data_IF_114909353245
#
_entry.id   IF_114909353245
#
_cell.length_a   1.000
_cell.length_b   1.000
_cell.length_c   1.000
_cell.angle_alpha   90.00
_cell.angle_beta   90.00
_cell.angle_gamma   90.00
#
_symmetry.space_group_name_H-M   'P 1'
#
loop_
_entity.id
_entity.type
_entity.pdbx_description
1 polymer ?
#
# COMPACT_ATOMS: atom_id res chain seq x y z
N UNK A 1 39.40 -32.95 -45.02
CA UNK A 1 39.39 -33.46 -43.25
C UNK A 1 37.90 -32.95 -43.22
N UNK A 2 36.79 -33.57 -44.14
CA UNK A 2 35.77 -34.60 -43.07
C UNK A 2 35.50 -34.69 -41.80
N UNK A 3 34.00 -34.43 -41.53
CA UNK A 3 33.21 -34.87 -40.35
C UNK A 3 33.15 -35.29 -39.47
N UNK A 4 32.34 -35.43 -38.10
CA UNK A 4 31.06 -35.24 -38.05
C UNK A 4 30.71 -35.97 -36.80
N UNK A 5 29.72 -35.37 -36.34
CA UNK A 5 28.89 -36.20 -35.03
C UNK A 5 29.07 -37.16 -34.05
N UNK A 6 28.86 -36.92 -32.69
CA UNK A 6 27.81 -37.99 -32.11
C UNK A 6 27.01 -37.76 -30.49
N UNK A 7 25.92 -37.26 -30.59
CA UNK A 7 25.00 -37.48 -29.75
C UNK A 7 24.99 -39.35 -29.29
N UNK A 8 24.50 -39.92 -28.20
CA UNK A 8 24.05 -40.98 -27.55
C UNK A 8 24.87 -41.39 -26.43
N UNK A 9 24.63 -41.94 -25.12
CA UNK A 9 23.14 -42.03 -24.76
C UNK A 9 23.37 -43.01 -23.66
N UNK A 10 22.06 -43.05 -23.56
CA UNK A 10 21.27 -43.57 -22.10
C UNK A 10 21.69 -44.68 -21.63
N UNK A 11 21.04 -44.56 -19.75
CA UNK A 11 20.80 -46.13 -19.28
C UNK A 11 21.62 -46.82 -18.18
N UNK A 12 21.78 -46.60 -17.27
CA UNK A 12 21.44 -47.68 -15.70
C UNK A 12 21.32 -46.93 -14.87
N UNK A 13 20.86 -47.70 -13.67
CA UNK A 13 19.79 -48.19 -13.27
C UNK A 13 20.67 -49.30 -12.34
N UNK A 14 20.81 -48.98 -10.84
CA UNK A 14 20.87 -49.90 -9.78
C UNK A 14 20.36 -49.64 -8.94
N UNK A 15 19.62 -50.04 -7.88
CA UNK A 15 19.06 -49.94 -6.58
C UNK A 15 19.96 -50.95 -5.50
N UNK A 16 20.17 -49.87 -4.20
CA UNK A 16 19.77 -50.65 -2.91
C UNK A 16 20.97 -51.26 -2.36
N UNK A 17 21.98 -50.60 -1.15
CA UNK A 17 22.09 -52.11 -0.34
C UNK A 17 21.73 -50.97 1.08
N UNK A 18 21.13 -51.27 1.74
CA UNK A 18 21.09 -51.14 3.15
C UNK A 18 22.17 -51.67 3.68
N UNK A 19 23.06 -51.08 4.85
CA UNK A 19 24.03 -51.41 5.74
C UNK A 19 23.72 -50.95 7.13
N UNK A 20 23.15 -51.34 7.79
CA UNK A 20 23.15 -50.88 9.45
C UNK A 20 24.20 -51.32 9.82
N UNK A 21 24.57 -50.42 10.36
CA UNK A 21 25.92 -50.41 11.82
C UNK A 21 25.68 -49.26 12.55
N UNK A 22 25.01 -49.63 14.03
CA UNK A 22 25.03 -48.89 15.19
C UNK A 22 26.69 -48.57 15.61
N UNK A 23 26.59 -47.50 15.93
CA UNK A 23 27.76 -47.16 16.72
C UNK A 23 26.50 -46.31 17.83
N UNK A 24 26.36 -46.80 19.05
CA UNK A 24 26.04 -46.20 20.17
C UNK A 24 27.26 -45.14 20.85
N UNK A 25 27.17 -44.17 20.36
CA UNK A 25 28.59 -43.45 21.50
C UNK A 25 27.56 -41.86 22.67
N UNK A 26 27.60 -42.82 23.81
CA UNK A 26 26.70 -42.14 24.93
C UNK A 26 27.65 -40.34 24.54
N UNK A 27 26.92 -39.41 24.38
CA UNK A 27 26.74 -38.28 24.89
C UNK A 27 26.23 -37.82 26.07
N UNK A 28 27.52 -37.76 27.19
CA UNK A 28 27.34 -37.61 28.44
C UNK A 28 26.47 -36.00 28.37
N UNK A 29 25.07 -36.05 28.88
CA UNK A 29 24.16 -34.70 29.49
C UNK A 29 24.80 -33.87 30.13
N UNK A 30 24.94 -32.60 29.26
CA UNK A 30 24.99 -31.41 30.74
C UNK A 30 24.00 -31.26 31.05
N UNK A 31 23.16 -31.87 31.61
CA UNK A 31 22.00 -30.96 32.92
C UNK A 31 22.98 -29.43 32.95
N UNK A 32 22.80 -28.36 32.78
CA UNK A 32 22.42 -27.37 33.51
C UNK A 32 21.26 -27.00 33.65
N UNK A 33 21.22 -27.11 35.08
CA UNK A 33 19.83 -26.66 35.82
C UNK A 33 19.40 -24.72 35.15
N UNK A 34 19.07 -24.92 34.54
CA UNK A 34 18.62 -23.46 33.93
C UNK A 34 17.34 -22.82 34.72
N UNK A 35 17.31 -22.48 35.53
CA UNK A 35 16.05 -22.06 37.17
C UNK A 35 14.93 -21.33 35.84
N UNK A 36 13.85 -22.16 35.88
CA UNK A 36 12.51 -21.61 35.22
C UNK A 36 12.32 -20.32 35.37
N UNK A 37 13.10 -19.49 35.21
CA UNK A 37 12.01 -17.61 35.56
C UNK A 37 10.96 -17.63 34.55
N UNK A 38 9.74 -17.24 35.53
CA UNK A 38 8.51 -17.53 34.86
C UNK A 38 9.22 -15.60 34.46
N UNK A 39 9.27 -15.95 32.88
CA UNK A 39 9.36 -14.22 32.20
C UNK A 39 7.89 -14.55 31.63
N UNK A 40 6.52 -14.00 32.19
CA UNK A 40 5.43 -13.56 31.77
C UNK A 40 6.12 -13.06 30.18
N UNK A 41 5.43 -13.52 29.03
CA UNK A 41 5.43 -13.35 27.58
C UNK A 41 5.75 -12.05 27.90
N UNK A 42 6.55 -10.81 27.04
CA UNK A 42 6.15 -9.15 27.26
C UNK A 42 4.67 -9.46 27.09
N UNK A 43 3.67 -8.24 27.62
CA UNK A 43 2.53 -7.90 27.36
C UNK A 43 2.65 -6.96 26.26
N UNK A 44 2.67 -6.88 25.22
CA UNK A 44 2.87 -5.61 23.94
C UNK A 44 2.47 -4.75 24.98
N UNK A 45 2.88 -3.45 23.98
CA UNK A 45 2.67 -2.16 24.60
C UNK A 45 1.06 -1.67 23.80
N UNK A 46 0.20 -1.17 24.84
CA UNK A 46 -1.07 -0.56 24.53
C UNK A 46 -1.03 0.59 23.86
N UNK A 47 -0.97 0.85 22.49
CA UNK A 47 -0.80 2.17 21.76
C UNK A 47 -2.12 2.79 22.25
N UNK A 48 -2.06 4.09 22.38
CA UNK A 48 -3.15 5.04 22.76
C UNK A 48 -3.81 5.18 21.66
N UNK A 49 -5.20 4.51 21.45
CA UNK A 49 -6.37 5.37 20.10
C UNK A 49 -6.35 6.47 20.50
N UNK A 50 -5.98 7.41 19.46
CA UNK A 50 -6.16 8.34 19.46
C UNK A 50 -7.71 9.35 19.19
N UNK A 51 -8.02 10.54 20.43
CA UNK A 51 -8.88 11.09 20.37
C UNK A 51 -10.29 11.33 18.48
N UNK A 52 -11.27 10.58 18.38
CA UNK A 52 -11.42 10.94 17.40
C UNK A 52 -11.35 10.28 16.07
N UNK A 53 -9.98 9.14 16.80
CA UNK A 53 -9.30 8.09 15.48
C UNK A 53 -10.41 7.52 14.54
N UNK A 54 -10.66 7.69 13.82
CA UNK A 54 -11.19 6.72 12.36
C UNK A 54 -10.73 5.58 12.05
N UNK A 55 -11.64 4.49 12.26
CA UNK A 55 -11.60 3.72 11.56
C UNK A 55 -11.54 3.51 9.99
N UNK A 56 -10.21 2.87 9.26
CA UNK A 56 -10.49 3.07 7.48
C UNK A 56 -11.04 1.36 7.22
N UNK A 57 -11.68 1.33 6.30
CA UNK A 57 -12.25 -0.27 5.99
C UNK A 57 -11.55 0.07 4.68
N UNK A 58 -10.43 -0.99 4.12
CA UNK A 58 -9.57 -0.65 3.00
C UNK A 58 -8.48 -1.88 2.80
N UNK A 59 -8.32 -2.53 1.61
CA UNK A 59 -7.42 -3.55 1.34
C UNK A 59 -5.95 -2.91 1.79
N UNK A 60 -5.50 -3.92 2.71
CA UNK A 60 -4.33 -4.06 3.43
C UNK A 60 -3.72 -5.61 3.34
N UNK A 61 -2.18 -5.15 3.20
CA UNK A 61 -1.20 -6.28 2.85
C UNK A 61 0.20 -5.73 3.16
N UNK A 62 0.83 -6.98 3.23
CA UNK A 62 2.70 -6.75 3.88
C UNK A 62 3.22 -6.58 2.68
N UNK A 63 4.64 -5.37 3.35
CA UNK A 63 5.47 -5.32 1.98
C UNK A 63 6.59 -6.23 2.91
N UNK A 64 7.25 -7.22 1.86
CA UNK A 64 8.32 -8.09 2.76
C UNK A 64 9.43 -7.09 2.25
N UNK A 65 10.91 -7.03 2.49
CA UNK A 65 11.94 -6.51 2.50
C UNK A 65 12.63 -6.94 0.39
N UNK A 66 12.86 -6.23 0.08
CA UNK A 66 13.22 -5.94 -1.14
C UNK A 66 12.15 -6.33 -2.27
N UNK A 67 10.67 -5.56 -1.71
CA UNK A 67 9.72 -5.53 -2.72
C UNK A 67 9.57 -4.24 -3.05
N UNK A 68 8.90 -3.95 -3.93
CA UNK A 68 8.54 -2.36 -4.53
C UNK A 68 7.79 -1.81 -3.21
N UNK A 69 7.81 0.13 -2.42
CA UNK A 69 7.42 0.66 -1.14
C UNK A 69 7.84 -0.24 -0.40
N UNK A 70 9.20 -1.03 -0.43
CA UNK A 70 9.09 -1.63 1.00
C UNK A 70 10.42 -0.54 1.83
N UNK A 71 9.97 0.21 2.89
CA UNK A 71 11.04 0.83 3.85
C UNK A 71 11.47 0.53 5.03
N UNK A 72 12.59 0.71 5.16
CA UNK A 72 13.03 0.17 6.84
C UNK A 72 12.30 1.16 7.59
N UNK A 73 11.76 0.71 8.73
CA UNK A 73 11.22 1.17 10.00
C UNK A 73 12.49 1.14 11.31
N UNK A 74 13.67 0.76 10.95
CA UNK A 74 14.51 0.52 12.02
C UNK A 74 14.32 -0.77 12.51
N UNK A 75 13.61 -2.17 12.12
CA UNK A 75 13.37 -2.82 12.62
C UNK A 75 11.70 -2.71 13.59
N UNK A 76 11.50 -1.53 13.76
CA UNK A 76 10.40 -1.53 14.70
C UNK A 76 8.98 -2.13 14.36
N UNK A 77 8.72 -2.36 13.17
CA UNK A 77 7.49 -3.22 12.80
C UNK A 77 7.58 -3.75 11.24
N UNK A 78 6.35 -4.66 10.61
CA UNK A 78 6.50 -5.02 9.72
C UNK A 78 5.36 -3.91 8.83
N UNK A 79 5.88 -3.84 7.62
CA UNK A 79 5.60 -2.52 6.69
C UNK A 79 3.95 -3.28 5.76
N UNK A 80 3.37 -2.25 6.07
CA UNK A 80 1.89 -2.33 5.70
C UNK A 80 1.29 -1.28 4.31
N UNK A 81 1.17 -2.26 2.91
CA UNK A 81 0.21 -1.04 2.19
C UNK A 81 -1.16 -0.72 2.52
N UNK A 82 -1.89 0.17 2.58
CA UNK A 82 -3.31 0.78 2.81
C UNK A 82 -3.72 1.62 1.57
N UNK A 83 -2.99 1.17 0.03
CA UNK A 83 -3.60 1.93 -1.18
C UNK A 83 -3.53 3.64 -1.12
N UNK A 84 -2.49 3.96 0.11
CA UNK A 84 -2.23 5.42 -0.17
C UNK A 84 -0.64 5.68 -0.34
N UNK A 85 -0.03 6.82 -1.02
CA UNK A 85 1.22 6.74 -0.86
C UNK A 85 1.64 7.54 0.73
N UNK A 86 1.19 7.26 1.65
CA UNK A 86 1.78 7.43 3.00
C UNK A 86 2.64 5.81 3.67
N UNK A 87 3.24 5.92 4.46
CA UNK A 87 4.19 5.18 4.89
C UNK A 87 3.41 4.45 6.27
N UNK A 88 2.89 2.92 6.17
CA UNK A 88 2.29 2.37 7.24
C UNK A 88 2.97 1.39 7.87
N UNK A 89 3.25 0.82 9.39
CA UNK A 89 3.41 -0.08 9.69
C UNK A 89 2.83 -0.22 10.82
N UNK A 90 2.92 -2.01 11.25
CA UNK A 90 2.37 -2.20 12.06
C UNK A 90 3.61 -2.78 13.62
N UNK A 91 3.75 -2.30 14.43
CA UNK A 91 4.45 -1.89 15.16
C UNK A 91 4.81 -3.45 15.70
N UNK A 92 6.22 -3.94 16.30
CA UNK A 92 6.35 -5.57 17.34
C UNK A 92 6.27 -5.36 18.61
N UNK A 93 6.12 -4.39 18.69
CA UNK A 93 5.85 -3.97 20.52
C UNK A 93 4.60 -3.91 20.61
N UNK A 94 3.74 -4.14 19.63
CA UNK A 94 1.97 -3.54 19.82
C UNK A 94 1.48 -4.96 20.89
N UNK A 95 0.67 -4.30 21.49
CA UNK A 95 -0.41 -5.84 21.87
C UNK A 95 -1.26 -6.30 21.17
N UNK A 96 -1.25 -7.86 20.64
CA UNK A 96 -1.84 -8.34 20.16
C UNK A 96 -1.08 -8.53 18.74
N UNK A 97 0.28 -8.36 18.41
CA UNK A 97 0.93 -7.88 16.91
C UNK A 97 0.84 -9.50 16.43
N UNK A 98 0.85 -10.51 17.22
CA UNK A 98 0.70 -11.79 16.18
C UNK A 98 -0.69 -12.02 15.68
N UNK A 99 -1.86 -11.45 16.85
CA UNK A 99 -3.21 -11.56 15.40
C UNK A 99 -3.49 -11.08 14.59
N UNK A 100 -2.69 -9.51 14.34
CA UNK A 100 -2.81 -8.70 14.11
C UNK A 100 -1.85 -8.92 12.37
N UNK A 101 -0.88 -9.14 12.88
CA UNK A 101 -0.11 -9.93 11.40
C UNK A 101 -0.54 -11.17 11.12
N UNK A 102 -1.33 -12.31 11.75
CA UNK A 102 -1.93 -13.26 11.04
C UNK A 102 -3.40 -12.56 10.33
N UNK A 103 -3.79 -11.46 10.12
CA UNK A 103 -4.92 -11.13 9.57
C UNK A 103 -4.41 -10.24 8.26
N UNK A 104 -3.35 -9.81 8.46
CA UNK A 104 -2.58 -8.85 7.17
C UNK A 104 -2.15 -10.36 5.99
N UNK A 105 -1.28 -11.05 6.75
CA UNK A 105 -1.25 -12.24 5.87
C UNK A 105 -1.70 -12.60 5.49
N UNK A 106 -2.98 -13.56 6.46
CA UNK A 106 -3.85 -13.89 4.95
C UNK A 106 -4.01 -13.16 4.05
N UNK A 107 -4.64 -12.24 4.38
CA UNK A 107 -4.90 -11.00 3.50
C UNK A 107 -4.39 -10.77 2.07
N UNK A 108 -2.61 -10.93 2.52
CA UNK A 108 -1.65 -10.79 1.77
C UNK A 108 -1.75 -11.72 0.76
N UNK A 109 -2.28 -13.26 1.05
CA UNK A 109 -2.14 -14.06 0.48
C UNK A 109 -3.24 -14.23 -0.63
N UNK A 110 -3.85 -13.83 0.07
CA UNK A 110 -5.38 -14.03 -0.92
C UNK A 110 -5.25 -12.89 -2.25
N UNK A 111 -4.52 -11.74 -1.88
CA UNK A 111 -4.38 -10.68 -2.83
C UNK A 111 -3.43 -11.06 -3.53
N UNK A 112 -2.55 -11.71 -3.69
CA UNK A 112 -1.25 -12.63 -4.12
C UNK A 112 -2.02 -13.62 -5.35
N UNK A 113 -3.13 -14.64 -4.51
CA UNK A 113 -3.95 -15.24 -5.54
C UNK A 113 -4.82 -14.45 -6.64
N UNK A 114 -5.58 -13.01 -6.26
CA UNK A 114 -7.01 -12.73 -7.04
C UNK A 114 -6.04 -12.24 -8.07
N UNK A 115 -5.09 -11.65 -7.50
CA UNK A 115 -4.13 -10.87 -8.53
C UNK A 115 -3.55 -11.76 -10.06
N UNK A 116 -3.25 -13.21 -9.80
CA UNK A 116 -2.66 -14.24 -10.19
C UNK A 116 -3.52 -14.83 -10.84
N UNK A 117 -4.49 -15.24 -10.64
CA UNK A 117 -6.41 -15.71 -10.91
C UNK A 117 -7.16 -15.14 -11.88
N UNK A 118 -7.86 -14.15 -11.56
CA UNK A 118 -8.65 -13.03 -11.81
C UNK A 118 -8.54 -11.70 -12.18
N UNK A 119 -7.25 -11.01 -12.63
CA UNK A 119 -7.08 -9.87 -12.96
C UNK A 119 -7.48 -8.92 -12.19
N UNK A 120 -7.71 -9.02 -10.96
CA UNK A 120 -7.82 -7.80 -9.36
C UNK A 120 -9.20 -7.96 -9.52
N UNK A 121 -9.74 -8.44 -8.57
CA UNK A 121 -10.95 -8.18 -7.81
C UNK A 121 -11.09 -7.81 -6.28
N UNK A 122 -12.17 -7.13 -5.95
CA UNK A 122 -12.16 -6.65 -4.15
C UNK A 122 -13.18 -7.73 -3.77
N UNK A 123 -12.91 -8.55 -2.90
CA UNK A 123 -13.35 -9.75 -1.91
C UNK A 123 -13.36 -8.56 -0.67
N UNK A 124 -14.29 -9.00 0.10
CA UNK A 124 -14.82 -9.43 1.69
C UNK A 124 -13.47 -9.64 2.49
N UNK A 125 -12.88 -10.54 1.94
CA UNK A 125 -11.24 -11.35 2.54
C UNK A 125 -10.77 -10.11 2.86
N UNK A 126 -10.78 -9.59 1.01
CA UNK A 126 -9.16 -8.16 1.19
C UNK A 126 -9.04 -7.36 2.10
N UNK A 127 -10.53 -6.98 2.29
CA UNK A 127 -10.46 -5.62 3.24
C UNK A 127 -10.44 -6.01 4.62
N UNK A 128 -9.67 -5.26 5.54
CA UNK A 128 -9.40 -4.98 7.21
C UNK A 128 -9.89 -3.56 7.50
N UNK A 129 -10.08 -3.53 8.47
CA UNK A 129 -11.20 -2.33 9.35
C UNK A 129 -9.21 -2.20 10.03
N UNK A 130 -8.79 -1.24 9.85
CA UNK A 130 -7.69 -0.96 10.31
C UNK A 130 -7.95 0.52 11.22
N UNK A 131 -7.40 0.74 12.16
CA UNK A 131 -6.96 1.68 13.18
C UNK A 131 -5.85 2.54 13.04
N UNK A 132 -5.39 3.91 13.02
CA UNK A 132 -4.01 4.61 12.68
C UNK A 132 -3.81 5.34 14.54
N UNK A 133 -2.56 5.14 14.47
CA UNK A 133 -1.72 6.09 16.04
C UNK A 133 -1.71 7.31 14.89
N UNK A 134 -0.56 8.09 15.55
CA UNK A 134 -0.46 9.04 15.48
C UNK A 134 0.82 9.02 14.50
N UNK A 135 1.11 10.30 13.77
CA UNK A 135 2.21 9.86 12.11
C UNK A 135 3.41 9.97 13.13
N UNK A 136 4.67 9.30 13.01
CA UNK A 136 5.77 8.93 14.01
C UNK A 136 6.83 9.97 12.50
N UNK A 137 7.25 10.85 12.80
CA UNK A 137 8.52 11.92 11.66
C UNK A 137 9.28 10.74 12.00
N UNK A 138 10.00 10.03 12.48
CA UNK A 138 11.53 9.79 12.74
C UNK A 138 11.26 8.47 11.83
N UNK A 139 10.57 7.89 12.05
CA UNK A 139 10.14 6.66 10.56
C UNK A 139 9.32 6.76 9.43
N UNK A 140 8.89 8.16 9.51
CA UNK A 140 8.11 8.83 8.19
C UNK A 140 6.37 8.08 8.04
N UNK A 141 6.28 7.28 8.76
CA UNK A 141 5.22 6.19 8.83
C UNK A 141 3.89 6.42 9.78
N UNK A 142 3.38 5.96 9.62
CA UNK A 142 1.75 6.20 10.79
C UNK A 142 1.77 4.45 11.02
N UNK A 143 1.68 4.37 12.47
CA UNK A 143 1.60 2.83 13.10
C UNK A 143 0.21 2.69 12.90
N UNK A 144 0.45 1.23 12.66
CA UNK A 144 -1.43 0.32 12.83
C UNK A 144 -1.76 0.13 14.39
N UNK A 145 -2.40 0.84 14.92
CA UNK A 145 -2.62 0.09 16.12
C UNK A 145 -3.81 -0.78 16.55
N UNK A 146 -4.82 -1.01 15.42
CA UNK A 146 -5.68 -2.26 15.55
C UNK A 146 -5.70 -2.27 13.91
N UNK A 147 -6.37 -4.05 13.93
CA UNK A 147 -6.78 -4.66 12.64
C UNK A 147 -7.92 -5.34 13.33
N UNK A 148 -8.86 -5.55 12.41
CA UNK A 148 -10.29 -6.39 12.67
C UNK A 148 -10.31 -6.72 11.28
N UNK A 149 -11.02 -7.78 11.48
CA UNK A 149 -12.06 -8.08 10.17
C UNK A 149 -13.31 -7.38 9.83
N UNK A 150 -13.95 -6.42 9.02
CA UNK A 150 -15.32 -5.67 9.04
C UNK A 150 -16.02 -6.83 8.91
N UNK A 151 -17.23 -6.73 9.40
CA UNK A 151 -18.75 -7.33 9.74
C UNK A 151 -19.16 -7.53 8.20
N UNK A 152 -19.73 -8.70 7.58
CA UNK A 152 -20.77 -8.89 6.22
C UNK A 152 -21.10 -7.78 6.39
N UNK A 153 -22.34 -6.94 7.00
CA UNK A 153 -23.16 -6.08 7.21
C UNK A 153 -22.41 -4.70 6.79
N UNK A 154 -21.09 -4.29 7.24
CA UNK A 154 -19.92 -3.34 6.79
C UNK A 154 -19.70 -3.18 5.61
N UNK A 155 -19.51 -4.43 5.24
CA UNK A 155 -18.78 -4.76 3.41
C UNK A 155 -19.47 -4.31 2.90
N UNK A 156 -21.19 -4.71 2.72
CA UNK A 156 -22.00 -4.39 2.04
C UNK A 156 -22.27 -2.63 2.06
N UNK A 157 -22.16 -2.45 3.15
CA UNK A 157 -22.94 -0.86 3.00
C UNK A 157 -21.43 -0.81 2.03
N UNK A 158 -20.31 -0.84 2.23
CA UNK A 158 -19.30 0.03 1.69
C UNK A 158 -19.36 -0.36 0.22
N UNK A 159 -19.66 -1.87 -0.35
CA UNK A 159 -19.69 -2.19 -1.77
C UNK A 159 -21.24 -1.24 -1.95
N UNK A 160 -22.10 -0.48 -1.66
CA UNK A 160 -23.55 -0.56 -1.91
C UNK A 160 -23.21 0.96 -2.37
N UNK A 161 -22.23 1.39 -1.35
CA UNK A 161 -21.86 2.51 -1.50
C UNK A 161 -20.79 3.30 -2.70
N UNK A 162 -19.50 2.09 -2.86
CA UNK A 162 -18.77 1.87 -3.84
C UNK A 162 -19.42 2.09 -5.44
N UNK A 163 -20.95 0.92 -5.39
CA UNK A 163 -21.50 0.74 -6.51
C UNK A 163 -21.97 2.05 -7.29
N UNK A 164 -22.88 3.01 -6.23
CA UNK A 164 -23.68 4.10 -6.32
C UNK A 164 -22.27 5.57 -6.71
N UNK A 165 -21.90 5.26 -6.51
CA UNK A 165 -20.11 6.04 -7.27
C UNK A 165 -19.97 5.62 -8.38
N UNK A 166 -19.69 4.53 -8.79
CA UNK A 166 -19.57 3.89 -10.08
C UNK A 166 -20.51 4.12 -11.17
N UNK A 167 -21.59 3.82 -10.88
CA UNK A 167 -23.11 4.33 -11.54
C UNK A 167 -23.19 5.85 -12.03
N UNK A 168 -23.23 6.69 -11.01
CA UNK A 168 -22.88 7.83 -11.50
C UNK A 168 -21.85 8.87 -12.14
N UNK A 169 -20.71 7.72 -12.03
CA UNK A 169 -19.31 8.22 -12.73
C UNK A 169 -19.69 7.95 -14.04
N UNK A 170 -20.22 6.38 -14.49
CA UNK A 170 -20.30 5.93 -15.60
C UNK A 170 -21.34 7.00 -16.68
N UNK A 171 -22.31 7.23 -16.15
CA UNK A 171 -23.38 8.51 -16.48
C UNK A 171 -22.85 9.83 -16.93
N UNK A 172 -21.67 10.48 -16.52
CA UNK A 172 -21.13 11.25 -16.23
C UNK A 172 -19.80 11.54 -17.56
N UNK A 173 -19.35 9.97 -17.72
CA UNK A 173 -18.51 10.52 -18.75
C UNK A 173 -19.04 10.46 -20.31
N UNK A 174 -20.46 9.78 -20.33
CA UNK A 174 -20.99 9.92 -21.59
C UNK A 174 -21.51 11.41 -21.76
N UNK A 175 -21.52 12.33 -20.85
CA UNK A 175 -22.09 13.80 -21.60
C UNK A 175 -20.75 14.70 -21.89
N UNK A 176 -19.58 14.40 -21.77
CA UNK A 176 -18.32 14.91 -21.63
C UNK A 176 -17.58 15.41 -23.35
N UNK A 177 -18.88 15.38 -23.98
CA UNK A 177 -18.38 15.94 -25.86
C UNK A 177 -17.70 16.69 -25.71
N UNK A 178 -16.55 16.11 -27.33
CA UNK A 178 -15.62 16.57 -27.74
C UNK A 178 -14.33 16.93 -27.02
N UNK A 179 -13.14 16.15 -27.47
CA UNK A 179 -11.72 16.71 -26.83
C UNK A 179 -11.28 18.10 -27.75
N UNK A 180 -11.58 18.94 -27.16
CA UNK A 180 -10.99 20.60 -27.55
C UNK A 180 -9.58 20.37 -27.06
N UNK A 181 -8.08 20.24 -27.83
CA UNK A 181 -7.29 20.58 -27.51
C UNK A 181 -6.88 21.97 -27.15
N UNK A 182 -6.30 21.73 -25.58
CA UNK A 182 -6.06 22.95 -24.85
C UNK A 182 -4.76 23.83 -25.22
N UNK A 183 -5.18 25.02 -26.04
CA UNK A 183 -4.12 25.85 -26.04
C UNK A 183 -3.34 26.40 -24.64
N UNK A 184 -1.99 27.07 -25.17
CA UNK A 184 -0.76 27.05 -24.22
C UNK A 184 -1.83 28.29 -23.36
N UNK A 185 -2.19 29.49 -24.14
CA UNK A 185 -3.32 30.14 -23.16
C UNK A 185 -4.16 29.87 -22.18
N UNK A 186 -4.66 28.91 -22.73
CA UNK A 186 -5.99 28.14 -21.49
C UNK A 186 -4.91 27.50 -20.54
N UNK A 187 -4.04 26.67 -21.04
CA UNK A 187 -3.35 25.75 -19.91
C UNK A 187 -2.68 26.97 -18.62
N UNK A 188 -2.26 27.89 -19.23
CA UNK A 188 -1.33 28.83 -18.75
C UNK A 188 -2.47 29.67 -17.89
N UNK A 189 -3.55 29.77 -17.77
CA UNK A 189 -4.94 30.51 -17.03
C UNK A 189 -5.62 29.51 -16.27
N UNK A 190 -5.54 28.19 -16.53
CA UNK A 190 -5.82 27.04 -15.94
C UNK A 190 -4.85 27.14 -14.47
N UNK A 191 -3.77 26.83 -15.24
CA UNK A 191 -2.53 27.13 -14.01
C UNK A 191 -2.11 28.38 -12.92
N UNK A 192 -3.00 29.48 -13.27
CA UNK A 192 -3.27 30.73 -12.29
C UNK A 192 -4.44 30.72 -11.91
N UNK A 193 -5.53 29.81 -12.23
CA UNK A 193 -6.76 29.53 -11.36
C UNK A 193 -6.27 28.50 -10.38
N UNK A 194 -5.39 27.48 -10.73
CA UNK A 194 -5.26 26.24 -9.83
C UNK A 194 -4.49 27.15 -8.21
N UNK A 195 -3.62 27.90 -8.47
CA UNK A 195 -2.54 28.68 -7.93
C UNK A 195 -3.93 29.48 -6.99
N UNK A 196 -4.50 30.22 -7.33
CA UNK A 196 -5.46 31.18 -6.95
C UNK A 196 -6.42 30.60 -6.28
N UNK A 197 -7.12 29.42 -6.14
CA UNK A 197 -7.72 28.57 -5.54
C UNK A 197 -7.07 27.64 -4.11
N UNK A 198 -5.63 27.83 -4.07
CA UNK A 198 -4.82 27.31 -3.25
C UNK A 198 -5.42 27.37 -2.02
N UNK A 199 -5.29 26.66 -0.81
CA UNK A 199 -5.60 26.95 0.66
C UNK A 199 -5.00 28.03 1.14
N UNK A 200 -3.21 28.10 0.90
CA UNK A 200 -2.63 29.77 1.69
C UNK A 200 -3.13 30.92 0.63
N UNK A 201 -4.49 30.84 -0.22
CA UNK A 201 -4.27 32.28 -0.57
C UNK A 201 -6.36 32.28 -0.69
N UNK A 202 -6.76 31.43 -0.65
CA UNK A 202 -8.26 31.17 -0.97
C UNK A 202 -8.99 30.41 0.34
N UNK A 203 -9.75 31.36 0.87
CA UNK A 203 -10.80 31.18 1.98
C UNK A 203 -11.44 30.51 1.94
N UNK A 204 -12.30 30.31 0.77
CA UNK A 204 -13.61 29.42 0.25
C UNK A 204 -13.14 28.01 0.45
N UNK A 205 -14.11 27.51 0.54
CA UNK A 205 -13.87 25.76 0.15
C UNK A 205 -15.18 25.13 -0.85
N UNK A 206 -14.68 24.49 -1.63
CA UNK A 206 -13.35 23.23 -0.97
C UNK A 206 -11.93 24.55 -1.69
N UNK A 207 -10.70 24.64 -0.93
CA UNK A 207 -9.66 24.80 -1.72
C UNK A 207 -8.57 23.53 -1.91
N UNK A 208 -7.52 24.41 -2.81
CA UNK A 208 -6.61 23.00 -3.21
C UNK A 208 -5.45 23.19 -2.12
N UNK A 209 -4.92 22.16 -1.26
CA UNK A 209 -4.27 21.77 -0.38
C UNK A 209 -2.96 21.56 -1.19
N UNK A 210 -2.24 22.50 -1.65
CA UNK A 210 -0.58 22.13 -2.22
C UNK A 210 -0.08 22.44 -1.37
N UNK A 211 0.15 23.02 -0.11
CA UNK A 211 0.14 22.70 1.00
C UNK A 211 0.98 21.61 1.54
N UNK A 212 -0.28 20.86 1.68
CA UNK A 212 -0.18 19.72 2.55
C UNK A 212 0.32 18.61 0.96
N UNK A 213 1.28 18.55 1.34
CA UNK A 213 2.32 17.70 0.33
C UNK A 213 1.99 15.82 0.59
N UNK A 214 2.05 15.68 2.08
CA UNK A 214 2.39 14.32 2.52
C UNK A 214 1.24 13.10 2.14
N UNK A 215 -0.11 13.90 1.77
CA UNK A 215 -1.15 13.18 1.03
C UNK A 215 -1.83 13.76 0.20
N UNK A 216 -3.31 13.22 -0.33
CA UNK A 216 -4.26 14.07 -1.08
C UNK A 216 -3.91 14.15 -2.21
N UNK A 217 -2.73 13.84 -3.07
CA UNK A 217 -2.84 13.98 -4.42
C UNK A 217 -3.78 13.82 -5.01
N UNK A 218 -4.48 12.77 -4.99
CA UNK A 218 -5.47 12.27 -5.24
C UNK A 218 -6.65 12.99 -5.35
N UNK A 219 -7.56 13.68 -4.14
CA UNK A 219 -8.02 14.98 -3.97
C UNK A 219 -7.39 15.82 -4.76
N UNK A 220 -6.53 16.23 -4.84
CA UNK A 220 -6.40 17.92 -5.81
C UNK A 220 -6.29 17.43 -6.85
N UNK A 221 -5.87 16.36 -7.88
CA UNK A 221 -6.06 15.92 -9.20
C UNK A 221 -7.31 16.12 -9.47
N UNK A 222 -8.05 15.44 -8.77
CA UNK A 222 -9.93 15.49 -8.83
C UNK A 222 -10.31 16.76 -9.03
N UNK A 223 -10.41 17.59 -7.58
CA UNK A 223 -10.40 18.81 -7.97
C UNK A 223 -10.28 19.52 -9.02
N UNK A 224 -9.22 19.92 -9.38
CA UNK A 224 -8.29 20.27 -10.50
C UNK A 224 -8.84 19.97 -11.96
N UNK A 225 -9.58 18.94 -12.22
CA UNK A 225 -9.90 18.41 -13.54
C UNK A 225 -11.27 18.71 -13.28
N UNK A 226 -12.02 18.52 -12.41
CA UNK A 226 -13.35 19.03 -12.17
C UNK A 226 -13.77 20.60 -12.57
N UNK A 227 -12.33 21.12 -11.79
CA UNK A 227 -12.23 22.88 -12.41
C UNK A 227 -12.55 22.97 -13.91
N UNK A 228 -11.69 22.12 -14.71
CA UNK A 228 -11.34 22.34 -15.91
C UNK A 228 -12.75 21.65 -16.63
N UNK A 229 -13.32 20.89 -16.08
CA UNK A 229 -14.10 19.89 -16.29
C UNK A 229 -15.55 21.10 -16.80
N UNK A 230 -15.63 22.14 -15.57
CA UNK A 230 -16.93 23.12 -15.34
C UNK A 230 -16.41 24.33 -16.87
N UNK A 231 -15.03 24.51 -17.24
CA UNK A 231 -14.68 25.23 -18.51
C UNK A 231 -14.74 24.01 -19.49
N UNK A 232 -15.37 22.85 -19.83
CA UNK A 232 -15.23 22.54 -21.12
C UNK A 232 -14.22 21.62 -21.35
N UNK A 233 -13.19 21.44 -20.60
CA UNK A 233 -12.18 20.73 -20.97
C UNK A 233 -11.82 19.09 -20.20
N UNK A 234 -11.02 18.57 -21.08
CA UNK A 234 -10.61 17.44 -20.01
C UNK A 234 -9.26 17.23 -19.68
N UNK A 235 -9.00 16.37 -19.00
CA UNK A 235 -7.43 16.30 -18.85
C UNK A 235 -7.19 14.29 -18.61
N UNK A 236 -5.97 14.28 -19.19
CA UNK A 236 -5.39 12.39 -18.29
C UNK A 236 -4.93 12.69 -17.06
N UNK A 237 -5.15 11.63 -16.24
CA UNK A 237 -3.91 11.57 -15.15
C UNK A 237 -2.84 10.67 -15.56
N UNK A 238 -1.67 11.02 -14.96
CA UNK A 238 -0.31 10.66 -14.87
C UNK A 238 -0.01 10.15 -13.75
N UNK A 239 0.39 8.64 -13.51
CA UNK A 239 0.56 8.11 -12.35
C UNK A 239 2.02 7.69 -12.26
N UNK A 240 2.67 8.59 -11.56
CA UNK A 240 4.38 8.19 -11.38
C UNK A 240 4.12 6.93 -10.18
N UNK A 241 5.10 5.90 -10.55
CA UNK A 241 5.78 4.69 -9.74
C UNK A 241 7.34 4.54 -9.62
N UNK A 242 7.44 4.82 -9.08
CA UNK A 242 9.15 4.27 -8.54
C UNK A 242 9.25 2.55 -8.29
N UNK A 243 10.09 1.74 -9.34
CA UNK A 243 9.90 0.71 -9.70
C UNK A 243 10.56 -0.22 -8.64
N UNK A 244 11.02 0.94 -7.78
CA UNK A 244 12.54 -0.10 -6.75
C UNK A 244 12.52 1.13 -5.31
N UNK A 245 11.89 1.59 -5.53
CA UNK A 245 11.72 2.53 -4.44
C UNK A 245 10.71 3.75 -3.95
N UNK A 246 10.46 4.54 -3.12
CA UNK A 246 9.56 5.49 -3.06
C UNK A 246 10.02 6.72 -3.85
N UNK A 247 9.06 7.59 -4.14
CA UNK A 247 9.18 9.12 -4.38
C UNK A 247 9.31 9.90 -3.46
N UNK A 248 10.77 10.74 -3.44
CA UNK A 248 10.45 11.83 -3.01
C UNK A 248 11.11 13.14 -3.40
N UNK A 249 10.00 13.99 -2.65
CA UNK A 249 10.02 15.66 -2.97
C UNK A 249 10.21 16.58 -1.85
N UNK A 250 10.92 17.25 -2.62
CA UNK A 250 11.52 18.50 -0.98
C UNK A 250 10.56 19.82 -1.51
N UNK A 251 9.55 20.05 -0.47
CA UNK A 251 9.03 20.97 -0.36
C UNK A 251 9.52 22.68 -0.21
N UNK A 252 9.20 23.85 -0.56
CA UNK A 252 9.57 24.92 -0.18
C UNK A 252 10.23 25.30 1.19
N UNK A 253 9.66 24.70 2.13
CA UNK A 253 9.62 24.88 3.63
C UNK A 253 11.27 23.35 3.89
N UNK A 254 11.52 23.49 2.82
CA UNK A 254 13.11 21.97 3.29
C UNK A 254 12.50 20.70 3.81
N UNK A 255 11.11 20.62 3.55
CA UNK A 255 10.36 19.23 4.18
C UNK A 255 10.87 18.12 3.42
N UNK A 256 11.51 17.20 3.49
CA UNK A 256 11.02 15.85 2.78
C UNK A 256 10.27 15.33 2.42
N UNK A 257 8.84 14.65 1.96
CA UNK A 257 7.99 13.92 1.54
C UNK A 257 8.46 13.10 0.98
N UNK A 258 7.83 11.77 1.31
CA UNK A 258 8.33 10.18 0.78
C UNK A 258 6.70 9.46 0.86
N UNK A 259 6.75 8.92 -0.73
CA UNK A 259 5.46 8.88 -1.46
C UNK A 259 5.85 6.72 -1.79
N UNK A 260 4.93 6.34 -1.19
CA UNK A 260 4.95 4.32 -1.51
C UNK A 260 3.66 4.70 -2.38
N UNK A 261 3.37 3.58 -3.92
CA UNK A 261 2.36 3.88 -4.52
C UNK A 261 2.07 2.57 -4.86
N UNK A 262 0.79 1.43 -3.75
CA UNK A 262 1.05 0.08 -4.65
C UNK A 262 -0.53 0.46 -5.53
N UNK A 263 -0.20 -0.66 -6.45
CA UNK A 263 -1.16 -1.28 -7.33
C UNK A 263 -2.32 -2.24 -6.75
N UNK A 264 -3.06 -1.42 -6.50
CA UNK A 264 -5.21 -1.96 -5.98
C UNK A 264 -5.38 -0.42 -6.42
N UNK A 265 -6.15 -0.36 -7.62
CA UNK A 265 -7.26 0.28 -7.25
C UNK A 265 -7.28 1.92 -7.03
N UNK A 266 -6.70 2.56 -7.32
CA UNK A 266 -6.87 4.76 -7.63
C UNK A 266 -6.52 4.82 -5.99
N UNK A 267 -5.34 5.21 -5.73
CA UNK A 267 -4.36 6.53 -5.76
C UNK A 267 -3.04 6.93 -5.40
N UNK A 268 -2.26 6.91 -6.88
CA UNK A 268 -0.90 7.36 -6.94
C UNK A 268 -0.77 8.96 -6.77
N UNK A 269 0.09 9.72 -6.58
CA UNK A 269 0.94 10.95 -6.62
C UNK A 269 1.27 11.28 -7.93
N UNK A 270 0.61 11.95 -8.74
CA UNK A 270 1.18 12.47 -9.75
C UNK A 270 1.77 13.74 -10.11
N UNK A 271 2.73 13.58 -11.01
CA UNK A 271 3.46 14.94 -11.83
C UNK A 271 2.14 15.04 -13.16
N UNK A 272 1.66 16.17 -12.80
CA UNK A 272 0.48 16.71 -13.80
C UNK A 272 1.44 17.19 -15.47
N UNK A 273 1.05 16.71 -16.30
CA UNK A 273 1.56 16.97 -17.96
C UNK A 273 0.30 17.55 -18.65
N UNK A 274 0.18 18.59 -18.82
CA UNK A 274 -0.94 19.02 -19.60
C UNK A 274 -0.42 18.55 -21.08
N UNK A 275 -1.31 17.39 -21.76
CA UNK A 275 -1.32 17.65 -22.93
C UNK A 275 -2.15 18.22 -24.04
#
# INVERSE_FOLDING_TARGET
MKTSSSCIGWKTGVFSLIVLTLLFIGAIGCQSDAASDVTGEPQGVEYPIPEGAKTRMTVAFLIKEGQTLWFDVQGRGDIVNLGSPQGYYLPKDIKNHAHYYQLLEQTTQQIEELVTTNGGGRDYNTHLKITLGDYNPDLKATPIIKVEKPTKEEWQVLMQKEEVVREKSSQKTAKVGLRTAMTKGAAQAFFRLFKSISCDRYSGTPCLTFQYAPDGCHARAHYMRKVMAEAGYDCKKIFAIDQGGRLQANTKANCCVSWGVSCSTSSPCGRWLFN
#
